data_IF_199853510891
#
_entry.id   IF_199853510891
#
_cell.length_a   1.000
_cell.length_b   1.000
_cell.length_c   1.000
_cell.angle_alpha   90.00
_cell.angle_beta   90.00
_cell.angle_gamma   90.00
#
_symmetry.space_group_name_H-M   'P 1'
#
loop_
_entity.id
_entity.type
_entity.pdbx_description
1 polymer ?
#
# COMPACT_ATOMS: atom_id res chain seq x y z
N UNK A 1 23.20 -3.12 11.91
CA UNK A 1 22.79 -3.68 10.83
C UNK A 1 21.46 -3.65 9.88
N UNK A 2 21.72 -3.15 8.47
CA UNK A 2 20.56 -3.14 7.80
C UNK A 2 20.14 -4.70 7.53
N UNK A 3 18.45 -4.48 7.51
CA UNK A 3 17.81 -5.87 7.51
C UNK A 3 17.50 -6.11 5.86
N UNK A 4 18.32 -6.87 5.00
CA UNK A 4 17.99 -6.98 3.84
C UNK A 4 16.19 -7.43 3.58
N UNK A 5 15.73 -8.44 4.85
CA UNK A 5 14.90 -8.74 4.96
C UNK A 5 13.62 -7.36 4.79
N UNK A 6 13.74 -6.66 5.66
CA UNK A 6 13.41 -5.72 5.71
C UNK A 6 13.35 -5.11 4.76
N UNK A 7 14.08 -4.32 3.92
CA UNK A 7 14.41 -3.79 2.64
C UNK A 7 13.34 -4.42 1.45
N UNK A 8 13.60 -5.63 1.17
CA UNK A 8 12.77 -6.60 0.53
C UNK A 8 11.22 -6.46 1.18
N UNK A 9 10.94 -6.37 2.01
CA UNK A 9 9.77 -6.90 2.36
C UNK A 9 9.06 -4.98 1.61
N UNK A 10 9.77 -3.99 2.31
CA UNK A 10 9.49 -2.62 1.76
C UNK A 10 9.21 -2.13 0.53
N UNK A 11 10.09 -2.79 -0.51
CA UNK A 11 10.24 -3.08 -1.85
C UNK A 11 8.57 -4.17 -2.18
N UNK A 12 8.43 -4.98 -2.02
CA UNK A 12 7.20 -5.10 -2.11
C UNK A 12 5.81 -4.76 -1.72
N UNK A 13 6.08 -4.47 -0.55
CA UNK A 13 4.48 -3.88 -0.27
C UNK A 13 4.40 -2.07 -1.00
N UNK A 14 5.53 -1.67 -1.12
CA UNK A 14 5.76 -0.59 -1.89
C UNK A 14 5.52 -0.70 -3.21
N UNK A 15 5.65 -2.01 -3.75
CA UNK A 15 5.30 -2.52 -5.75
C UNK A 15 4.01 -2.31 -5.98
N UNK A 16 3.17 -2.84 -4.59
CA UNK A 16 1.70 -3.30 -4.58
C UNK A 16 0.97 -2.38 -4.55
N UNK A 17 1.07 -1.47 -3.46
CA UNK A 17 0.83 -0.18 -3.78
C UNK A 17 0.98 1.14 -4.78
N UNK A 18 1.69 0.87 -5.22
CA UNK A 18 2.30 1.61 -6.75
C UNK A 18 1.31 0.73 -7.65
N UNK A 19 1.71 -0.17 -8.01
CA UNK A 19 1.00 -1.14 -9.17
C UNK A 19 -0.14 -1.14 -9.09
N UNK A 20 -0.76 -1.45 -8.10
CA UNK A 20 -2.45 -1.83 -7.86
C UNK A 20 -3.05 -0.96 -6.66
N UNK A 21 -2.85 0.15 -6.71
CA UNK A 21 -3.33 1.31 -5.77
C UNK A 21 -4.56 1.45 -5.46
N UNK A 22 -5.73 0.87 -6.57
CA UNK A 22 -7.13 0.88 -6.07
C UNK A 22 -7.44 -0.25 -5.36
N UNK A 23 -6.74 -1.65 -5.88
CA UNK A 23 -7.18 -2.55 -4.86
C UNK A 23 -6.67 -2.95 -3.68
N UNK A 24 -5.94 -1.76 -3.21
CA UNK A 24 -4.76 -1.64 -2.37
C UNK A 24 -6.02 -0.99 -1.43
N UNK A 25 -6.04 -0.12 -1.69
CA UNK A 25 -7.15 1.15 -1.03
C UNK A 25 -8.81 0.57 -0.87
N UNK A 26 -8.87 -0.11 -1.81
CA UNK A 26 -10.27 -0.70 -1.96
C UNK A 26 -10.39 -1.47 -0.61
N UNK A 27 -9.33 -2.28 -0.32
CA UNK A 27 -9.08 -3.47 0.74
C UNK A 27 -9.38 -2.94 1.92
N UNK A 28 -8.65 -1.74 2.22
CA UNK A 28 -8.22 -0.63 3.21
C UNK A 28 -9.33 -0.28 3.42
N UNK A 29 -10.36 0.12 2.66
CA UNK A 29 -11.71 0.86 2.70
C UNK A 29 -12.53 -0.46 3.32
N UNK A 30 -12.76 -1.81 2.75
CA UNK A 30 -13.39 -2.77 2.79
C UNK A 30 -12.83 -2.94 5.17
N UNK A 31 -11.89 -3.11 5.05
CA UNK A 31 -11.46 -3.23 6.66
C UNK A 31 -11.95 -2.11 7.27
N UNK A 32 -12.13 -0.73 6.85
CA UNK A 32 -12.60 0.09 7.74
C UNK A 32 -13.79 -0.28 7.89
N UNK A 33 -14.53 -0.27 7.01
CA UNK A 33 -16.31 -0.30 6.96
C UNK A 33 -16.52 -1.97 7.56
N UNK A 34 -15.88 -2.71 8.40
CA UNK A 34 -16.30 -3.74 9.14
C UNK A 34 -17.34 -3.06 10.39
N UNK A 35 -18.25 -3.25 10.44
CA UNK A 35 -19.75 -3.22 11.38
C UNK A 35 -20.28 -1.79 10.71
N UNK A 36 -20.15 -1.85 9.18
CA UNK A 36 -21.10 -1.25 8.64
C UNK A 36 -22.37 -2.37 7.88
N UNK A 37 -23.28 -1.41 7.74
CA UNK A 37 -24.26 -2.29 7.68
C UNK A 37 -24.06 -2.45 5.36
N UNK A 38 -23.13 -1.77 5.00
CA UNK A 38 -22.87 -1.82 3.61
C UNK A 38 -21.97 -2.93 2.70
N UNK A 39 -22.32 -3.56 1.64
CA UNK A 39 -22.01 -5.00 1.45
C UNK A 39 -20.78 -4.38 1.29
N UNK A 40 -19.43 -5.80 1.44
CA UNK A 40 -18.60 -5.47 1.29
C UNK A 40 -17.88 -5.17 0.49
N UNK A 41 -18.70 -6.06 -1.00
CA UNK A 41 -18.28 -5.76 -2.37
C UNK A 41 -18.89 -4.35 -3.40
N UNK A 42 -19.42 -3.77 -2.13
CA UNK A 42 -19.76 -2.10 -2.82
C UNK A 42 -19.62 -1.43 -2.07
N UNK A 43 -17.77 -1.35 -1.44
CA UNK A 43 -17.10 -0.43 -0.73
C UNK A 43 -16.36 -0.22 -1.77
N UNK A 44 -15.95 1.27 -2.09
CA UNK A 44 -15.18 1.66 -2.95
C UNK A 44 -14.57 2.57 -2.49
N UNK A 45 -13.20 2.85 -2.93
CA UNK A 45 -12.27 3.82 -2.33
C UNK A 45 -12.71 5.01 -3.11
N UNK A 46 -12.49 6.58 -2.59
CA UNK A 46 -12.50 7.78 -3.13
C UNK A 46 -11.48 7.75 -4.47
N UNK A 47 -10.77 8.54 -4.87
CA UNK A 47 -9.84 8.82 -5.92
C UNK A 47 -8.78 9.25 -5.26
N UNK A 48 -8.98 10.40 -4.26
CA UNK A 48 -7.82 11.00 -3.73
C UNK A 48 -7.07 9.88 -3.09
N UNK A 49 -7.77 9.05 -1.97
CA UNK A 49 -7.28 7.62 -1.94
C UNK A 49 -6.55 6.53 -2.59
N UNK A 50 -6.68 6.73 -3.51
CA UNK A 50 -6.46 5.34 -4.56
C UNK A 50 -5.11 6.57 -4.76
N UNK A 51 -4.68 7.46 -5.18
CA UNK A 51 -3.84 8.22 -5.86
C UNK A 51 -2.78 8.30 -4.32
N UNK A 52 -3.12 8.91 -3.22
CA UNK A 52 -2.32 8.67 -2.41
C UNK A 52 -1.46 7.22 -1.79
N UNK A 53 -2.50 5.69 -2.09
CA UNK A 53 -2.26 4.71 -2.01
C UNK A 53 -1.04 4.21 -3.25
N UNK A 54 -1.33 4.89 -4.44
CA UNK A 54 0.02 5.18 -5.23
C UNK A 54 1.18 5.98 -4.57
N UNK A 55 0.81 7.12 -4.37
CA UNK A 55 2.00 7.69 -4.06
C UNK A 55 2.76 6.91 -3.06
N UNK A 56 2.55 6.94 -1.81
CA UNK A 56 3.11 6.15 -0.44
C UNK A 56 3.68 5.09 -1.40
N UNK A 57 3.06 4.35 -1.81
CA UNK A 57 3.81 3.11 -2.24
C UNK A 57 5.40 3.13 -3.56
N UNK A 58 5.27 3.93 -4.05
CA UNK A 58 6.11 4.97 -4.79
C UNK A 58 7.11 5.13 -4.00
N UNK A 59 7.13 5.88 -2.79
CA UNK A 59 7.94 6.66 -1.97
C UNK A 59 8.43 5.28 -0.80
N UNK A 60 7.48 3.85 -0.66
CA UNK A 60 7.83 3.01 -0.07
C UNK A 60 8.80 2.47 -0.71
N UNK A 61 8.63 1.86 -1.83
CA UNK A 61 9.22 1.59 -2.63
C UNK A 61 10.88 1.72 -2.81
N UNK A 62 10.70 2.54 -3.01
CA UNK A 62 12.28 3.87 -3.26
C UNK A 62 12.71 3.75 -1.78
N UNK A 63 12.18 3.73 -0.87
CA UNK A 63 12.84 3.80 0.50
C UNK A 63 13.21 2.27 0.90
N UNK A 64 12.43 1.46 0.42
CA UNK A 64 12.96 -0.06 0.66
C UNK A 64 14.37 -0.34 -0.01
N UNK A 65 14.63 0.28 -0.98
CA UNK A 65 15.66 0.23 -1.97
C UNK A 65 16.66 0.75 -1.23
N UNK A 66 16.15 1.56 -0.31
CA UNK A 66 17.79 2.69 -0.02
C UNK A 66 17.76 1.59 1.31
N UNK A 67 17.04 1.31 2.09
CA UNK A 67 17.16 0.15 3.17
C UNK A 67 18.03 -1.16 2.81
N UNK A 68 17.32 -1.60 1.59
CA UNK A 68 18.45 -2.82 0.66
C UNK A 68 19.86 -2.47 0.59
N UNK A 69 20.02 -1.51 0.01
CA UNK A 69 21.33 -0.90 -0.67
C UNK A 69 22.45 -0.72 0.88
N UNK A 70 21.48 -0.17 2.11
CA UNK A 70 22.25 0.02 3.39
C UNK A 70 23.17 1.65 2.50
N UNK A 71 21.82 2.75 2.08
CA UNK A 71 22.01 3.87 1.32
C UNK A 71 21.65 5.17 2.42
#
# INVERSE_FOLDING_TARGET
>A
MVNPVLGTLLIGFGLLSAVWPYRVARFEEQLDAIGSKQSWDEVEPAEWKVTLTRGIGVVLALFGVAVFLNI
#
